data_IF_025053106137
#
_entry.id   IF_025053106137
#
_cell.length_a   1.000
_cell.length_b   1.000
_cell.length_c   1.000
_cell.angle_alpha   90.00
_cell.angle_beta   90.00
_cell.angle_gamma   90.00
#
_symmetry.space_group_name_H-M   'P 1'
#
loop_
_entity.id
_entity.type
_entity.pdbx_description
1 polymer ?
#
# COMPACT_ATOMS: atom_id res chain seq x y z
N UNK A 1 14.63 -14.07 -10.99
CA UNK A 1 13.44 -14.22 -10.71
C UNK A 1 12.70 -13.30 -11.82
N UNK A 2 11.91 -14.02 -13.25
CA UNK A 2 12.06 -13.14 -14.30
C UNK A 2 10.55 -12.74 -13.94
N UNK A 3 9.92 -11.41 -14.38
CA UNK A 3 8.51 -10.51 -13.92
C UNK A 3 7.71 -11.78 -14.22
N UNK A 4 7.46 -12.22 -15.33
CA UNK A 4 6.69 -13.13 -15.56
C UNK A 4 5.66 -13.85 -14.69
N UNK A 5 7.13 -14.36 -13.62
CA UNK A 5 6.37 -15.18 -12.55
C UNK A 5 6.16 -15.16 -11.77
N UNK A 6 5.73 -13.35 -11.29
CA UNK A 6 5.02 -12.85 -10.40
C UNK A 6 3.54 -13.46 -10.24
N UNK A 7 3.47 -13.90 -9.34
CA UNK A 7 1.64 -14.50 -8.72
C UNK A 7 1.44 -13.98 -7.62
N UNK A 8 0.46 -13.93 -7.25
CA UNK A 8 -0.59 -13.84 -6.05
C UNK A 8 0.20 -14.38 -4.79
N UNK A 9 0.73 -15.14 -4.64
CA UNK A 9 1.40 -15.87 -3.80
C UNK A 9 2.79 -15.43 -3.51
N UNK A 10 3.01 -15.04 -4.62
CA UNK A 10 4.46 -14.22 -4.28
C UNK A 10 4.30 -12.93 -3.52
N UNK A 11 2.94 -12.05 -3.96
CA UNK A 11 3.05 -10.86 -3.45
C UNK A 11 2.43 -11.12 -2.06
N UNK A 12 1.64 -12.07 -1.95
CA UNK A 12 1.35 -12.67 -0.59
C UNK A 12 2.26 -13.04 0.83
N UNK A 13 3.00 -13.11 0.01
CA UNK A 13 4.32 -14.14 0.66
C UNK A 13 5.01 -13.16 0.96
N UNK A 14 5.09 -12.02 0.23
CA UNK A 14 6.17 -10.93 0.50
C UNK A 14 5.16 -9.83 1.57
N UNK A 15 4.13 -9.49 1.40
CA UNK A 15 3.17 -9.20 2.88
C UNK A 15 3.39 -9.91 4.07
N UNK A 16 2.90 -11.07 4.19
CA UNK A 16 3.32 -12.21 5.17
C UNK A 16 4.91 -11.60 6.13
N UNK A 17 6.41 -11.52 5.16
CA UNK A 17 6.71 -11.57 5.58
C UNK A 17 7.33 -10.14 6.07
N UNK A 18 7.04 -8.95 5.63
CA UNK A 18 7.25 -7.71 5.79
C UNK A 18 6.40 -7.37 6.98
N UNK A 19 5.19 -8.56 7.37
CA UNK A 19 4.34 -7.94 8.34
C UNK A 19 4.92 -8.63 9.83
N UNK A 20 5.54 -10.09 9.57
CA UNK A 20 6.20 -10.58 10.31
C UNK A 20 7.54 -10.12 10.93
N UNK A 21 8.44 -9.81 10.01
CA UNK A 21 9.59 -9.26 10.17
C UNK A 21 9.75 -7.96 11.34
N UNK A 22 8.87 -7.20 11.11
CA UNK A 22 8.23 -5.98 11.89
C UNK A 22 7.07 -6.07 13.08
N UNK A 23 6.93 -7.25 13.60
CA UNK A 23 6.30 -7.60 14.50
C UNK A 23 7.58 -8.31 15.87
N UNK A 24 8.53 -9.22 15.16
CA UNK A 24 9.78 -9.71 15.41
C UNK A 24 10.76 -8.40 15.94
N UNK A 25 10.40 -7.23 15.10
CA UNK A 25 11.05 -6.07 15.46
C UNK A 25 10.43 -5.32 16.93
N UNK A 26 9.83 -5.78 17.31
CA UNK A 26 8.85 -4.95 18.40
C UNK A 26 7.69 -3.66 17.94
N UNK A 27 7.54 -3.91 16.34
CA UNK A 27 7.03 -2.33 15.26
C UNK A 27 6.05 -2.78 14.76
N UNK A 28 4.90 -3.34 14.99
CA UNK A 28 3.46 -3.05 13.94
C UNK A 28 3.80 -2.28 12.90
N UNK A 29 3.62 -2.90 11.90
CA UNK A 29 3.23 -1.91 10.52
C UNK A 29 1.68 -1.24 11.02
N UNK A 30 1.36 -0.24 10.44
CA UNK A 30 0.13 0.49 10.57
C UNK A 30 -0.24 -0.32 9.04
N UNK A 31 -1.66 -0.13 8.81
CA UNK A 31 -2.50 -0.60 7.74
C UNK A 31 -2.52 0.21 6.61
N UNK A 32 -2.32 1.04 6.93
CA UNK A 32 -1.67 2.77 5.77
C UNK A 32 -0.73 2.29 5.38
N UNK A 33 0.73 1.96 5.88
CA UNK A 33 1.98 1.70 5.29
C UNK A 33 1.68 0.19 3.96
N UNK A 34 0.84 -1.25 4.41
CA UNK A 34 0.80 -2.19 4.15
C UNK A 34 -0.33 -1.31 3.16
N UNK A 35 -1.48 -0.47 2.77
CA UNK A 35 -2.13 -0.08 1.50
C UNK A 35 -1.14 0.74 0.24
N UNK A 36 -0.23 1.26 1.08
CA UNK A 36 0.76 2.34 0.16
C UNK A 36 1.53 1.18 -0.54
N UNK A 37 2.16 0.07 -0.06
CA UNK A 37 2.93 -1.03 -0.68
C UNK A 37 2.03 -1.57 -1.36
N UNK A 38 0.65 -1.71 -0.99
CA UNK A 38 -0.30 -2.40 -2.30
C UNK A 38 -0.35 -1.49 -3.65
N UNK A 39 -0.54 -0.15 -3.00
CA UNK A 39 -0.88 0.66 -3.98
C UNK A 39 0.26 0.76 -5.38
N UNK A 40 1.10 0.52 -4.95
CA UNK A 40 2.53 0.87 -5.60
C UNK A 40 2.76 -0.24 -6.60
N UNK A 41 2.65 -1.53 -5.83
CA UNK A 41 2.81 -2.96 -6.31
C UNK A 41 1.76 -3.54 -7.32
N UNK A 42 0.39 -2.55 -7.40
CA UNK A 42 -0.35 -2.85 -8.19
C UNK A 42 -0.20 -1.41 -9.29
N UNK A 43 0.34 -0.20 -9.44
CA UNK A 43 0.40 0.47 -10.07
C UNK A 43 2.02 -0.23 -10.98
N UNK A 44 2.83 -0.96 -10.99
CA UNK A 44 4.09 -1.04 -11.22
C UNK A 44 4.01 -2.69 -11.63
N UNK A 45 2.97 -3.47 -11.79
CA UNK A 45 2.47 -4.31 -12.02
C UNK A 45 1.38 -4.07 -13.36
N UNK A 46 0.41 -2.86 -13.27
CA UNK A 46 0.01 -2.72 -14.50
C UNK A 46 0.77 -1.71 -15.68
N UNK A 47 1.96 -0.79 -14.83
CA UNK A 47 2.88 -0.99 -16.28
C UNK A 47 3.48 -2.37 -16.39
N UNK A 48 3.76 -3.27 -16.11
CA UNK A 48 4.24 -4.75 -16.52
C UNK A 48 3.04 -5.02 -17.34
N UNK A 49 1.77 -5.37 -17.05
CA UNK A 49 0.68 -5.59 -17.81
C UNK A 49 0.63 -4.79 -19.16
N UNK A 50 0.46 -3.43 -19.25
CA UNK A 50 0.68 -2.45 -20.40
C UNK A 50 1.86 -3.07 -21.38
N UNK A 51 2.79 -3.49 -21.03
CA UNK A 51 4.07 -3.58 -21.34
C UNK A 51 4.28 -5.24 -22.14
N UNK A 52 2.72 -5.84 -21.62
CA UNK A 52 3.03 -7.34 -22.14
C UNK A 52 4.14 -8.05 -21.18
N UNK A 53 4.46 -7.97 -20.08
CA UNK A 53 5.29 -8.60 -19.26
C UNK A 53 4.83 -9.64 -18.71
N UNK A 54 3.40 -9.33 -18.30
CA UNK A 54 2.92 -10.55 -17.76
C UNK A 54 1.34 -10.39 -17.79
N UNK A 55 0.59 -11.48 -18.14
CA UNK A 55 -0.62 -11.58 -18.32
C UNK A 55 -2.03 -11.29 -17.37
N UNK A 56 -1.65 -11.00 -15.76
CA UNK A 56 -2.68 -10.40 -15.41
C UNK A 56 -2.12 -10.00 -14.21
N UNK A 57 -2.77 -8.95 -13.12
CA UNK A 57 -2.42 -8.07 -12.28
C UNK A 57 -2.66 -8.96 -10.54
N UNK A 58 -1.68 -9.79 -10.14
CA UNK A 58 -1.99 -10.20 -9.15
C UNK A 58 -2.30 -9.13 -8.10
N UNK A 59 -1.76 -8.20 -7.50
CA UNK A 59 -2.07 -7.02 -6.77
C UNK A 59 -2.90 -6.63 -6.44
N UNK A 60 -4.04 -6.90 -7.63
CA UNK A 60 -5.38 -6.86 -7.69
C UNK A 60 -6.22 -7.55 -6.78
N UNK A 61 -5.68 -8.91 -6.54
CA UNK A 61 -6.51 -9.97 -6.01
C UNK A 61 -6.33 -10.07 -4.34
N UNK A 62 -5.52 -9.13 -3.84
CA UNK A 62 -4.77 -8.89 -2.73
C UNK A 62 -5.50 -8.42 -1.95
N UNK A 63 -6.53 -8.91 -0.41
CA UNK A 63 -7.13 -8.70 0.34
C UNK A 63 -6.38 -8.60 1.79
N UNK A 64 -6.01 -7.10 1.87
CA UNK A 64 -5.83 -6.15 2.64
C UNK A 64 -7.20 -5.82 4.11
N UNK A 65 -6.62 -6.04 5.30
CA UNK A 65 -7.40 -5.24 6.18
C UNK A 65 -7.91 -4.02 5.66
N UNK A 66 -8.98 -3.18 5.71
CA UNK A 66 -9.38 -2.40 5.37
C UNK A 66 -8.86 -0.94 6.13
N UNK A 67 -7.97 0.14 5.51
CA UNK A 67 -7.57 1.06 6.21
C UNK A 67 -8.34 2.28 6.15
N UNK A 68 -8.10 2.56 7.59
CA UNK A 68 -9.18 4.10 8.00
C UNK A 68 -8.67 5.02 6.91
N UNK A 69 -9.34 5.36 6.00
CA UNK A 69 -9.43 6.80 5.18
C UNK A 69 -8.64 7.82 6.48
N UNK A 70 -7.72 8.58 6.23
CA UNK A 70 -7.67 9.70 6.47
C UNK A 70 -8.75 11.54 6.10
N UNK A 71 -9.51 10.98 7.35
CA UNK A 71 -10.41 12.25 6.68
C UNK A 71 -9.18 13.82 7.35
N UNK A 72 -9.39 14.52 6.32
CA UNK A 72 -8.64 16.02 6.21
C UNK A 72 -9.67 16.79 7.30
N UNK A 73 -8.72 16.45 8.43
CA UNK A 73 -9.08 17.70 9.33
C UNK A 73 -9.22 18.94 9.29
N UNK A 74 -10.26 19.79 8.32
CA UNK A 74 -9.87 21.53 8.19
C UNK A 74 -10.02 21.63 9.77
N UNK A 75 -8.93 21.77 10.24
CA UNK A 75 -8.58 23.22 11.55
C UNK A 75 -9.53 24.65 11.72
N UNK A 76 -10.21 24.62 12.64
CA UNK A 76 -10.66 26.25 12.60
C UNK A 76 -10.13 26.85 12.06
N UNK A 77 -10.83 27.83 11.46
CA UNK A 77 -9.89 28.96 10.57
C UNK A 77 -9.30 29.88 12.12
N UNK A 78 -8.30 30.59 11.90
CA UNK A 78 -7.51 31.27 12.60
C UNK A 78 -7.62 32.98 12.50
N UNK A 79 -8.91 33.19 13.22
CA UNK A 79 -8.97 34.61 13.29
C UNK A 79 -7.73 35.51 13.61
N UNK A 80 -7.77 36.64 12.41
CA UNK A 80 -6.76 37.32 12.53
C UNK A 80 -7.40 38.71 13.45
N UNK A 81 -6.74 38.61 15.47
CA UNK A 81 -6.85 39.57 15.48
C UNK A 81 -6.46 40.93 14.86
N UNK A 82 -7.72 41.61 14.26
CA UNK A 82 -6.89 43.10 13.43
C UNK A 82 -7.02 43.62 15.77
N UNK A 83 -5.74 44.45 15.45
CA UNK A 83 -5.96 45.44 17.03
C UNK A 83 -5.36 46.66 15.85
N UNK A 84 -6.57 47.43 16.02
CA UNK A 84 -6.05 49.01 15.15
C UNK A 84 -5.50 49.47 16.18
#
# INVERSE_FOLDING_TARGET
>A
MLLAEVSVAHVEKMFAIISREHEESGRRLKAATLDRIRATLRAALNAALRQGLVEDNPASLVALPPTRRPRAVVGPPKTAHSTA
#
